data_IF_797907214223
#
_entry.id   IF_797907214223
#
_cell.length_a   1.000
_cell.length_b   1.000
_cell.length_c   1.000
_cell.angle_alpha   90.00
_cell.angle_beta   90.00
_cell.angle_gamma   90.00
#
_symmetry.space_group_name_H-M   'P 1'
#
loop_
_entity.id
_entity.type
_entity.pdbx_description
1 polymer ?
#
# COMPACT_ATOMS: atom_id res chain seq x y z
N UNK A 1 3.54 -35.57 29.90
CA UNK A 1 2.96 -35.83 30.80
C UNK A 1 3.49 -37.25 32.10
N UNK A 2 4.44 -36.60 32.28
CA UNK A 2 5.64 -37.00 33.16
C UNK A 2 5.59 -35.95 34.63
N UNK A 3 5.60 -35.05 34.56
CA UNK A 3 5.39 -34.22 35.69
C UNK A 3 4.62 -34.53 36.33
N UNK A 4 2.80 -34.41 36.07
CA UNK A 4 1.76 -34.43 36.94
C UNK A 4 2.14 -35.19 37.51
N UNK A 5 2.56 -36.69 37.37
CA UNK A 5 3.26 -37.75 38.49
C UNK A 5 3.93 -37.75 39.72
N UNK A 6 4.95 -36.57 38.99
CA UNK A 6 5.43 -36.25 40.36
C UNK A 6 5.35 -35.47 41.24
N UNK A 7 4.60 -34.31 40.79
CA UNK A 7 4.17 -33.64 41.54
C UNK A 7 3.22 -33.92 42.78
N UNK A 8 2.52 -34.79 42.24
CA UNK A 8 1.38 -35.88 43.09
C UNK A 8 2.09 -36.73 44.13
N UNK A 9 3.20 -37.34 43.36
CA UNK A 9 4.01 -38.11 44.16
C UNK A 9 4.61 -37.42 45.76
N UNK A 10 5.23 -36.08 45.02
CA UNK A 10 6.05 -35.49 45.97
C UNK A 10 4.63 -34.79 47.33
N UNK A 11 3.67 -34.17 46.64
CA UNK A 11 2.88 -33.99 48.01
C UNK A 11 2.15 -35.14 48.74
N UNK A 12 2.00 -36.79 47.64
CA UNK A 12 1.52 -37.81 49.18
C UNK A 12 2.17 -37.76 50.16
N UNK A 13 4.20 -37.98 49.68
CA UNK A 13 4.77 -38.23 50.49
C UNK A 13 5.28 -37.16 51.62
N UNK A 14 5.28 -35.76 50.90
CA UNK A 14 4.58 -34.93 52.34
C UNK A 14 4.15 -34.64 53.47
N UNK A 15 2.47 -35.44 52.86
CA UNK A 15 1.16 -35.77 53.25
C UNK A 15 1.51 -36.93 54.52
N UNK A 16 2.08 -37.99 54.01
CA UNK A 16 2.33 -39.38 54.29
C UNK A 16 3.24 -38.90 55.91
N UNK A 17 4.78 -38.12 55.12
CA UNK A 17 5.20 -37.87 56.51
C UNK A 17 4.66 -37.05 57.75
N UNK A 18 3.36 -36.16 57.30
CA UNK A 18 2.91 -35.08 58.07
C UNK A 18 1.91 -36.38 59.04
N UNK A 19 1.37 -36.96 58.28
CA UNK A 19 0.20 -37.84 59.32
C UNK A 19 0.86 -38.96 60.41
N UNK A 20 2.21 -39.42 59.77
CA UNK A 20 3.20 -40.25 60.62
C UNK A 20 3.78 -39.29 62.12
N UNK A 21 4.17 -38.35 61.69
CA UNK A 21 4.17 -37.07 62.61
C UNK A 21 3.46 -36.98 63.73
N UNK A 22 2.19 -36.30 63.24
CA UNK A 22 0.65 -36.56 63.80
C UNK A 22 0.55 -37.75 64.43
N UNK A 23 0.92 -38.70 64.20
CA UNK A 23 0.37 -40.12 65.03
C UNK A 23 1.55 -40.03 66.06
N UNK A 24 2.70 -39.99 65.97
CA UNK A 24 3.84 -40.47 67.20
C UNK A 24 3.81 -39.29 67.87
N UNK A 25 3.18 -37.65 67.52
CA UNK A 25 2.94 -36.41 68.43
C UNK A 25 1.58 -37.02 69.54
N UNK A 26 0.40 -37.44 68.82
CA UNK A 26 -0.54 -37.93 69.39
C UNK A 26 -0.21 -39.29 70.35
N UNK A 27 0.29 -40.38 70.01
CA UNK A 27 0.95 -41.01 70.91
C UNK A 27 1.87 -40.70 72.02
N UNK A 28 2.64 -39.79 71.75
CA UNK A 28 3.19 -39.19 73.00
C UNK A 28 2.17 -38.16 73.76
N UNK A 29 1.58 -37.60 72.99
CA UNK A 29 0.60 -37.16 74.17
C UNK A 29 -0.32 -37.81 74.95
N UNK A 30 -0.87 -39.00 74.68
CA UNK A 30 -1.41 -39.86 75.49
C UNK A 30 -0.71 -40.80 76.03
N UNK A 31 0.93 -40.74 76.34
CA UNK A 31 1.76 -40.73 77.25
C UNK A 31 2.27 -39.97 78.33
N UNK A 32 1.81 -38.94 78.27
CA UNK A 32 1.56 -37.38 79.51
C UNK A 32 0.77 -37.69 80.15
N UNK A 33 1.04 -36.92 81.59
CA UNK A 33 0.32 -37.30 82.69
C UNK A 33 -1.77 -36.63 82.37
N UNK A 34 -2.79 -37.19 82.85
CA UNK A 34 -3.62 -36.78 82.98
C UNK A 34 -4.04 -36.26 83.54
N UNK A 35 -5.01 -34.70 83.52
CA UNK A 35 -5.44 -33.98 84.05
C UNK A 35 -7.02 -33.90 85.13
N UNK A 36 -6.66 -34.63 86.27
CA UNK A 36 -8.12 -34.75 87.08
C UNK A 36 -8.75 -33.77 87.58
N UNK A 37 -8.35 -32.29 87.36
CA UNK A 37 -9.18 -31.25 87.91
C UNK A 37 -9.89 -30.13 87.12
N UNK A 38 -9.67 -30.35 85.36
CA UNK A 38 -10.43 -29.87 84.61
C UNK A 38 -11.61 -30.22 84.40
N UNK A 39 -12.48 -28.97 83.94
CA UNK A 39 -14.47 -29.14 83.56
C UNK A 39 -14.05 -30.41 82.83
N UNK A 40 -14.00 -31.30 82.00
CA UNK A 40 -14.31 -31.93 80.68
C UNK A 40 -15.62 -31.58 80.21
N UNK A 41 -15.30 -30.83 78.75
CA UNK A 41 -16.19 -30.76 78.11
C UNK A 41 -16.78 -32.40 77.34
N UNK A 42 -18.03 -32.59 77.13
CA UNK A 42 -18.57 -33.60 76.67
C UNK A 42 -18.12 -33.72 74.83
N UNK A 43 -17.53 -32.81 74.19
CA UNK A 43 -17.11 -32.77 72.84
C UNK A 43 -16.03 -33.57 72.72
N UNK A 44 -15.73 -34.28 71.77
CA UNK A 44 -14.73 -35.20 71.94
C UNK A 44 -13.13 -34.78 71.53
N UNK A 45 -13.02 -33.24 70.32
CA UNK A 45 -12.13 -32.70 70.03
C UNK A 45 -11.99 -31.65 72.02
N UNK A 46 -12.87 -30.94 72.20
CA UNK A 46 -12.74 -30.53 73.65
C UNK A 46 -11.99 -31.03 74.35
N UNK A 47 -12.46 -32.18 75.11
CA UNK A 47 -12.57 -32.81 76.09
C UNK A 47 -11.31 -33.50 76.15
N UNK A 48 -10.39 -34.08 74.85
CA UNK A 48 -9.01 -34.57 74.85
C UNK A 48 -7.85 -33.36 75.28
N UNK A 49 -8.19 -32.10 74.63
CA UNK A 49 -7.23 -30.82 74.62
C UNK A 49 -7.56 -30.47 76.44
N UNK A 50 -8.97 -30.66 76.92
CA UNK A 50 -8.80 -30.59 77.96
C UNK A 50 -8.49 -31.22 79.13
N UNK A 51 -8.29 -32.69 79.15
CA UNK A 51 -7.93 -34.11 79.60
C UNK A 51 -6.38 -33.69 79.40
N UNK A 52 -5.84 -33.62 78.19
CA UNK A 52 -4.32 -33.36 78.17
C UNK A 52 -3.61 -32.26 78.73
N UNK A 53 -4.04 -30.93 78.13
CA UNK A 53 -3.17 -29.88 78.24
C UNK A 53 -4.48 -28.95 79.38
N UNK A 54 -5.25 -29.18 80.23
CA UNK A 54 -5.93 -28.12 80.78
C UNK A 54 -5.65 -28.08 82.01
N UNK A 55 -4.31 -28.58 82.26
CA UNK A 55 -3.36 -28.45 83.67
C UNK A 55 -2.36 -27.53 83.46
N UNK A 56 -2.25 -26.98 81.98
CA UNK A 56 -0.94 -26.83 81.42
C UNK A 56 -0.86 -25.43 81.62
N UNK A 57 -0.12 -24.32 81.97
CA UNK A 57 -0.30 -22.90 82.09
C UNK A 57 -0.34 -22.04 80.50
N UNK A 58 -0.79 -21.79 80.04
CA UNK A 58 -1.44 -20.47 79.14
C UNK A 58 0.03 -20.50 78.09
N UNK A 59 0.82 -20.56 78.83
CA UNK A 59 2.75 -20.02 78.00
C UNK A 59 3.32 -21.44 77.65
N UNK A 60 3.11 -22.43 78.59
CA UNK A 60 3.79 -23.81 78.12
C UNK A 60 2.31 -25.01 76.96
N UNK A 61 1.45 -24.54 77.33
CA UNK A 61 0.43 -24.41 76.01
C UNK A 61 0.85 -23.86 74.54
N UNK A 62 1.27 -22.86 74.66
CA UNK A 62 1.72 -21.85 73.40
C UNK A 62 3.42 -22.78 72.98
N UNK A 63 4.08 -23.00 73.81
CA UNK A 63 5.66 -23.45 73.94
C UNK A 63 5.25 -25.07 72.91
N UNK A 64 4.44 -26.10 73.51
CA UNK A 64 4.12 -27.54 73.18
C UNK A 64 3.46 -27.17 71.76
N UNK A 65 2.24 -25.98 71.83
CA UNK A 65 1.80 -26.05 70.47
C UNK A 65 2.72 -26.27 68.91
N UNK A 66 3.78 -24.51 69.54
CA UNK A 66 4.51 -24.24 68.64
C UNK A 66 5.83 -25.08 68.62
N UNK A 67 6.44 -26.35 68.94
CA UNK A 67 7.08 -27.20 69.18
C UNK A 67 6.48 -28.33 67.94
N UNK A 68 4.96 -28.61 68.22
CA UNK A 68 4.42 -29.59 67.34
C UNK A 68 4.46 -28.96 65.87
N UNK A 69 4.23 -27.99 65.84
CA UNK A 69 3.58 -26.87 64.11
C UNK A 69 4.95 -26.83 63.80
N UNK A 70 5.82 -26.37 64.52
CA UNK A 70 7.32 -25.88 63.38
C UNK A 70 8.33 -26.49 62.93
N UNK A 71 8.20 -27.82 62.92
CA UNK A 71 8.59 -29.10 62.34
C UNK A 71 7.57 -29.49 60.95
N UNK A 72 6.63 -29.52 61.43
CA UNK A 72 5.86 -29.59 60.62
C UNK A 72 5.68 -28.30 59.07
N UNK A 73 5.58 -27.18 59.79
CA UNK A 73 5.33 -26.08 58.96
C UNK A 73 7.15 -25.53 57.59
N UNK A 74 8.25 -26.22 58.50
CA UNK A 74 9.44 -26.42 58.07
C UNK A 74 9.11 -27.47 56.58
N UNK A 75 9.17 -28.52 57.37
CA UNK A 75 8.51 -29.65 55.91
C UNK A 75 7.78 -29.06 54.60
N UNK A 76 6.79 -28.59 55.17
CA UNK A 76 5.80 -28.02 53.69
C UNK A 76 6.79 -27.04 53.42
N UNK A 77 7.53 -25.83 54.14
CA UNK A 77 7.77 -24.60 53.18
C UNK A 77 9.11 -25.00 52.41
N UNK A 78 10.01 -26.62 52.85
CA UNK A 78 11.26 -27.09 52.22
C UNK A 78 10.32 -27.81 51.21
N UNK A 79 9.43 -28.55 51.14
CA UNK A 79 8.59 -28.93 49.99
C UNK A 79 8.36 -27.80 48.51
N UNK A 80 7.64 -27.10 49.23
CA UNK A 80 7.37 -25.83 47.81
C UNK A 80 8.37 -25.31 47.47
N UNK A 81 9.54 -24.98 48.14
CA UNK A 81 11.07 -24.28 47.59
C UNK A 81 10.96 -25.23 46.01
N UNK A 82 11.12 -26.33 47.03
CA UNK A 82 11.67 -27.94 45.95
C UNK A 82 11.19 -27.99 44.46
N UNK A 83 9.47 -27.89 44.67
CA UNK A 83 8.81 -28.19 43.85
C UNK A 83 8.71 -26.61 42.44
N UNK A 84 9.26 -25.58 43.32
CA UNK A 84 9.55 -24.56 42.62
C UNK A 84 10.41 -24.28 41.98
N UNK A 85 11.44 -24.84 42.80
CA UNK A 85 12.85 -25.02 41.89
C UNK A 85 12.85 -25.38 40.46
N UNK A 86 12.41 -27.26 40.82
CA UNK A 86 12.07 -27.48 39.70
C UNK A 86 11.17 -27.01 38.31
N UNK A 87 9.95 -26.49 38.68
CA UNK A 87 9.26 -25.61 37.57
C UNK A 87 10.37 -24.48 36.91
N UNK A 88 10.86 -23.97 37.54
CA UNK A 88 12.11 -23.14 37.45
C UNK A 88 12.70 -23.46 35.82
N UNK A 89 13.37 -24.72 36.30
CA UNK A 89 14.63 -25.59 35.46
C UNK A 89 13.54 -25.85 34.07
N UNK A 90 12.45 -26.21 34.27
CA UNK A 90 11.73 -26.65 33.20
C UNK A 90 11.28 -25.28 32.22
N UNK A 91 10.93 -24.24 33.04
CA UNK A 91 10.69 -23.42 32.67
C UNK A 91 11.86 -22.57 31.75
N UNK A 92 13.32 -22.78 32.19
CA UNK A 92 13.97 -22.34 31.45
C UNK A 92 14.68 -23.01 29.78
N UNK A 93 14.30 -24.45 29.78
CA UNK A 93 14.61 -25.10 28.92
C UNK A 93 13.39 -24.45 28.00
N UNK A 94 11.77 -24.68 27.82
CA UNK A 94 11.17 -24.03 26.99
C UNK A 94 10.92 -23.09 26.58
N UNK A 95 11.70 -22.09 27.55
CA UNK A 95 12.04 -20.48 26.98
C UNK A 95 13.50 -20.53 25.78
N UNK A 96 14.52 -21.88 26.07
CA UNK A 96 15.41 -21.74 25.39
C UNK A 96 15.04 -22.05 23.72
N UNK A 97 14.40 -22.99 24.17
CA UNK A 97 13.41 -23.35 22.77
C UNK A 97 12.58 -22.88 21.99
N UNK A 98 11.71 -22.35 22.86
CA UNK A 98 11.32 -21.13 22.18
C UNK A 98 12.16 -19.60 21.82
N UNK A 99 13.04 -19.25 22.14
CA UNK A 99 13.74 -18.35 21.49
C UNK A 99 14.24 -19.08 19.76
N UNK A 100 15.11 -20.20 20.06
CA UNK A 100 15.43 -20.95 18.96
C UNK A 100 13.94 -20.68 17.95
N UNK A 101 13.34 -21.12 17.85
CA UNK A 101 11.81 -21.04 17.26
C UNK A 101 11.29 -19.73 16.79
N UNK A 102 11.51 -18.84 17.04
CA UNK A 102 11.50 -17.60 17.09
C UNK A 102 12.68 -16.60 16.23
N UNK A 103 13.80 -17.44 16.91
CA UNK A 103 14.59 -16.77 15.89
C UNK A 103 15.17 -17.88 14.29
N UNK A 104 14.53 -18.81 14.16
CA UNK A 104 14.09 -19.18 13.02
C UNK A 104 13.04 -18.48 11.95
N UNK A 105 11.72 -18.16 13.12
CA UNK A 105 10.86 -17.84 12.03
C UNK A 105 11.16 -16.30 11.78
N UNK A 106 12.02 -15.45 12.60
CA UNK A 106 12.98 -14.27 12.05
C UNK A 106 13.53 -14.43 11.27
N UNK A 107 14.16 -15.01 10.86
CA UNK A 107 15.03 -15.55 9.47
C UNK A 107 14.09 -15.55 8.94
N UNK A 108 12.90 -16.28 8.34
CA UNK A 108 12.47 -17.20 7.44
C UNK A 108 11.18 -15.66 7.27
N UNK A 109 11.27 -14.79 8.23
CA UNK A 109 10.42 -13.26 7.61
C UNK A 109 11.17 -12.78 7.03
N UNK A 110 12.47 -12.62 7.20
CA UNK A 110 13.27 -11.72 6.37
C UNK A 110 13.53 -12.26 5.30
N UNK A 111 13.55 -13.49 4.73
CA UNK A 111 13.80 -14.24 3.91
C UNK A 111 12.34 -13.77 2.80
N UNK A 112 11.34 -13.73 3.45
CA UNK A 112 9.83 -13.45 2.87
C UNK A 112 10.02 -12.16 2.45
N UNK A 113 10.76 -11.09 3.29
CA UNK A 113 10.42 -9.58 2.94
C UNK A 113 11.39 -9.63 1.78
N UNK A 114 12.02 -10.35 1.78
CA UNK A 114 13.63 -9.66 0.67
C UNK A 114 12.29 -10.27 -0.98
N UNK A 115 12.24 -11.30 -0.59
CA UNK A 115 10.82 -11.42 -2.16
C UNK A 115 9.74 -11.14 -2.23
N UNK A 116 9.23 -10.48 -1.48
CA UNK A 116 8.28 -9.49 -1.74
C UNK A 116 8.06 -8.07 -2.12
N UNK A 117 9.77 -7.92 -1.52
CA UNK A 117 10.62 -6.72 -2.59
C UNK A 117 10.46 -6.58 -3.65
N UNK A 118 11.45 -7.65 -4.06
CA UNK A 118 11.33 -8.36 -5.34
C UNK A 118 10.71 -8.64 -5.96
N UNK A 119 9.09 -9.20 -5.60
CA UNK A 119 8.25 -8.85 -6.68
C UNK A 119 7.37 -7.65 -6.62
N UNK A 120 7.50 -6.80 -5.96
CA UNK A 120 6.95 -5.61 -5.58
C UNK A 120 7.87 -4.39 -6.85
N UNK A 121 9.27 -4.66 -6.67
CA UNK A 121 9.53 -3.81 -7.92
C UNK A 121 9.93 -4.51 -9.33
N UNK A 122 9.20 -5.89 -9.63
CA UNK A 122 8.83 -6.39 -10.61
C UNK A 122 7.52 -6.02 -11.03
N UNK A 123 6.08 -5.96 -10.77
CA UNK A 123 5.06 -5.50 -10.54
C UNK A 123 4.97 -3.58 -11.00
N UNK A 124 5.77 -3.13 -10.26
CA UNK A 124 5.77 -1.93 -10.04
C UNK A 124 6.79 -1.66 -11.84
N UNK A 125 7.79 -2.09 -12.45
CA UNK A 125 8.00 -1.93 -13.69
C UNK A 125 7.32 -2.33 -14.62
N UNK A 126 6.37 -3.23 -14.44
CA UNK A 126 5.63 -3.74 -15.23
C UNK A 126 3.82 -3.02 -15.71
N UNK A 127 3.87 -2.30 -14.36
CA UNK A 127 2.80 -1.13 -14.28
C UNK A 127 3.37 -0.20 -14.80
N UNK A 128 4.31 0.35 -15.39
CA UNK A 128 5.14 1.23 -15.87
C UNK A 128 5.25 1.30 -17.24
N UNK A 129 6.00 -0.17 -17.68
CA UNK A 129 5.43 -0.32 -19.26
C UNK A 129 3.60 -0.38 -19.63
N UNK A 130 2.73 -0.61 -19.22
CA UNK A 130 1.32 -1.00 -19.26
C UNK A 130 0.98 0.50 -19.29
N UNK A 131 1.31 1.51 -18.46
CA UNK A 131 0.89 2.86 -18.65
C UNK A 131 1.77 3.79 -19.66
N UNK A 132 3.13 2.91 -20.11
CA UNK A 132 3.71 3.88 -21.69
C UNK A 132 2.79 2.93 -22.39
N UNK A 133 2.20 1.58 -22.59
CA UNK A 133 1.74 0.46 -23.72
C UNK A 133 -0.05 1.26 -23.93
N UNK A 134 -0.53 1.87 -23.06
CA UNK A 134 -1.85 2.16 -23.00
C UNK A 134 -1.78 3.39 -23.70
N UNK A 135 -0.70 4.37 -23.33
CA UNK A 135 -0.38 5.84 -23.43
C UNK A 135 -0.32 5.70 -25.53
N UNK A 136 0.78 4.23 -25.84
CA UNK A 136 0.99 4.39 -27.02
C UNK A 136 -0.18 4.10 -28.16
N UNK A 137 -0.93 3.55 -27.58
CA UNK A 137 -2.07 2.60 -28.25
C UNK A 137 -2.97 4.38 -27.94
N UNK A 138 -3.29 5.00 -27.64
CA UNK A 138 -4.22 6.07 -27.15
C UNK A 138 -3.58 7.24 -27.96
N UNK A 139 -2.26 7.03 -28.41
CA UNK A 139 -1.61 8.76 -29.05
C UNK A 139 -2.02 8.01 -30.78
N UNK A 140 -2.03 6.57 -30.95
CA UNK A 140 -1.83 5.83 -32.32
C UNK A 140 -3.81 6.10 -32.77
N UNK A 141 -4.29 6.21 -31.82
CA UNK A 141 -5.87 6.57 -32.15
C UNK A 141 -6.49 7.52 -31.98
N UNK A 142 -5.47 8.99 -31.55
CA UNK A 142 -5.85 9.78 -31.39
C UNK A 142 -5.21 10.51 -33.03
N UNK A 143 -3.90 9.86 -33.35
CA UNK A 143 -3.44 10.05 -34.67
C UNK A 143 -4.82 9.55 -35.66
N UNK A 144 -4.95 8.54 -35.66
CA UNK A 144 -6.01 8.27 -36.69
C UNK A 144 -7.18 9.16 -36.64
N UNK A 145 -7.68 9.45 -35.62
CA UNK A 145 -8.82 10.28 -35.22
C UNK A 145 -8.62 11.19 -35.91
N UNK A 146 -7.76 12.39 -35.27
CA UNK A 146 -6.85 13.80 -36.10
C UNK A 146 -6.69 13.57 -37.40
N UNK A 147 -5.94 12.60 -38.03
CA UNK A 147 -6.19 12.00 -39.80
C UNK A 147 -7.84 11.93 -40.21
N UNK A 148 -8.23 11.15 -39.50
CA UNK A 148 -9.86 11.41 -40.20
C UNK A 148 -10.50 12.87 -40.11
N UNK A 149 -10.50 13.40 -39.32
CA UNK A 149 -10.46 15.00 -39.38
C UNK A 149 -9.96 15.42 -40.69
N UNK A 150 -8.63 16.08 -40.48
CA UNK A 150 -8.34 16.33 -42.02
C UNK A 150 -8.47 15.94 -43.24
N UNK A 151 -8.88 14.81 -43.37
CA UNK A 151 -9.30 13.89 -44.74
C UNK A 151 -10.56 14.39 -45.14
N UNK A 152 -11.14 15.13 -43.99
CA UNK A 152 -12.87 16.01 -44.23
C UNK A 152 -12.36 16.87 -45.05
N UNK A 153 -11.21 17.64 -44.99
CA UNK A 153 -10.89 18.74 -45.56
C UNK A 153 -10.05 18.93 -46.76
N UNK A 154 -9.91 17.57 -47.30
CA UNK A 154 -9.09 17.46 -48.45
C UNK A 154 -10.31 18.00 -49.64
N UNK A 155 -9.64 18.48 -50.08
CA UNK A 155 -10.58 18.78 -51.27
C UNK A 155 -11.10 20.87 -51.28
N UNK A 156 -11.27 21.04 -49.82
CA UNK A 156 -12.05 22.21 -49.32
C UNK A 156 -11.30 23.37 -50.12
N UNK A 157 -11.71 24.08 -50.99
CA UNK A 157 -11.30 25.06 -51.96
C UNK A 157 -11.37 26.54 -50.97
N UNK A 158 -9.77 26.75 -50.42
CA UNK A 158 -10.20 28.49 -49.93
C UNK A 158 -10.23 29.19 -51.08
N UNK A 159 -11.03 29.99 -50.70
CA UNK A 159 -11.42 31.21 -51.89
C UNK A 159 -10.83 32.15 -51.39
N UNK A 160 -9.58 32.75 -51.51
CA UNK A 160 -9.20 34.17 -51.38
C UNK A 160 -9.33 35.22 -51.76
N UNK A 161 -10.04 36.21 -51.56
CA UNK A 161 -10.36 37.43 -52.50
C UNK A 161 -9.56 38.89 -52.11
N UNK A 162 -9.29 39.35 -53.19
CA UNK A 162 -8.59 40.36 -53.10
C UNK A 162 -9.05 41.43 -53.66
N UNK A 163 -9.52 42.49 -52.54
CA UNK A 163 -11.51 43.02 -53.09
C UNK A 163 -10.55 44.64 -53.63
N UNK A 164 -9.19 45.03 -53.67
CA UNK A 164 -8.67 46.17 -54.46
C UNK A 164 -7.11 45.49 -55.20
N UNK A 165 -7.13 44.69 -55.38
CA UNK A 165 -5.94 43.73 -56.05
C UNK A 165 -5.92 43.93 -57.80
N UNK A 166 -4.98 43.73 -58.72
CA UNK A 166 -4.67 43.41 -59.99
C UNK A 166 -4.35 42.06 -60.19
N UNK A 167 -4.84 40.99 -58.82
CA UNK A 167 -4.46 40.16 -59.01
C UNK A 167 -6.12 39.08 -58.92
N UNK A 168 -5.64 38.25 -60.01
CA UNK A 168 -7.12 37.06 -60.32
C UNK A 168 -7.53 36.66 -59.30
N UNK A 169 -8.65 36.48 -58.55
CA UNK A 169 -9.19 35.85 -57.15
C UNK A 169 -8.73 34.65 -57.48
N UNK A 170 -7.86 34.17 -56.10
CA UNK A 170 -7.17 32.64 -56.38
C UNK A 170 -8.46 31.74 -55.51
N UNK A 171 -8.11 30.94 -56.44
CA UNK A 171 -9.25 29.67 -55.80
C UNK A 171 -7.97 28.24 -55.67
N UNK A 172 -7.67 27.76 -54.39
CA UNK A 172 -6.93 26.67 -54.39
C UNK A 172 -7.37 25.74 -52.92
N UNK A 173 -6.70 24.80 -52.80
CA UNK A 173 -7.40 23.99 -52.05
C UNK A 173 -6.58 24.08 -51.08
N UNK A 174 -6.91 23.96 -49.62
CA UNK A 174 -6.96 24.83 -48.57
C UNK A 174 -5.32 23.39 -48.30
N UNK A 175 -6.18 22.39 -48.71
CA UNK A 175 -4.91 21.20 -47.92
C UNK A 175 -5.13 20.41 -49.75
N UNK A 176 -3.88 20.09 -50.54
CA UNK A 176 -4.23 18.96 -51.26
C UNK A 176 -2.98 18.34 -50.83
N UNK A 177 -3.72 17.31 -50.35
CA UNK A 177 -3.04 16.29 -49.71
C UNK A 177 -2.58 14.94 -50.75
N UNK A 178 -1.50 14.44 -50.79
CA UNK A 178 -1.25 13.47 -51.92
C UNK A 178 -1.93 11.84 -51.41
N UNK A 179 -1.45 11.10 -52.03
CA UNK A 179 -2.04 9.80 -51.57
C UNK A 179 -1.07 9.32 -50.99
N UNK A 180 -1.14 9.39 -49.74
CA UNK A 180 -0.52 9.29 -48.53
C UNK A 180 -0.27 7.81 -48.12
N UNK A 181 0.42 7.26 -47.76
CA UNK A 181 1.05 5.70 -47.41
C UNK A 181 1.37 5.61 -45.96
N UNK A 182 1.70 6.14 -45.11
CA UNK A 182 1.65 6.55 -43.97
C UNK A 182 1.37 7.55 -42.40
N UNK A 183 1.65 6.96 -41.46
CA UNK A 183 1.11 8.47 -40.96
C UNK A 183 2.38 9.31 -40.98
N UNK A 184 3.55 9.12 -41.17
CA UNK A 184 4.68 10.35 -41.18
C UNK A 184 4.65 10.82 -42.14
N UNK A 185 3.88 10.19 -43.62
CA UNK A 185 4.10 10.86 -45.04
C UNK A 185 2.67 11.83 -44.65
N UNK A 186 1.87 11.27 -43.89
CA UNK A 186 0.59 12.05 -43.41
C UNK A 186 0.80 13.74 -43.05
N UNK A 187 1.55 13.64 -42.00
CA UNK A 187 2.15 14.74 -41.22
C UNK A 187 3.20 15.94 -41.78
N UNK A 188 4.42 14.68 -42.54
CA UNK A 188 4.81 15.79 -43.71
C UNK A 188 4.07 16.40 -44.82
N UNK A 189 2.96 15.86 -45.03
CA UNK A 189 2.17 16.13 -46.50
C UNK A 189 1.34 17.25 -45.49
N UNK A 190 1.00 17.33 -44.13
CA UNK A 190 0.03 18.25 -43.97
C UNK A 190 0.62 19.59 -43.19
N UNK A 191 2.12 19.47 -42.85
CA UNK A 191 3.03 20.52 -42.60
C UNK A 191 3.47 21.38 -43.65
N UNK A 192 3.58 20.71 -44.61
CA UNK A 192 3.59 21.28 -46.19
C UNK A 192 2.79 22.25 -46.98
N UNK A 193 1.33 21.32 -46.65
CA UNK A 193 0.23 21.83 -46.71
C UNK A 193 -0.11 23.39 -46.20
N UNK A 194 -0.11 23.21 -44.94
CA UNK A 194 -0.73 24.27 -43.88
C UNK A 194 0.43 25.37 -43.75
N UNK A 195 1.71 25.24 -44.28
CA UNK A 195 2.89 26.14 -44.49
C UNK A 195 2.60 26.76 -45.93
N UNK A 196 2.64 26.29 -46.84
CA UNK A 196 2.01 27.02 -48.25
C UNK A 196 0.86 27.74 -48.22
N UNK A 197 -0.14 26.91 -47.70
CA UNK A 197 -1.29 28.12 -47.28
C UNK A 197 -0.94 29.56 -46.52
N UNK A 198 -0.45 29.08 -45.56
CA UNK A 198 0.25 30.52 -44.28
C UNK A 198 1.07 31.16 -45.08
N UNK A 199 1.84 30.77 -45.87
CA UNK A 199 2.86 32.03 -46.63
C UNK A 199 1.65 32.81 -47.76
N UNK A 200 1.09 31.86 -48.53
CA UNK A 200 -0.32 32.23 -49.11
C UNK A 200 -1.22 33.40 -48.68
N UNK A 201 -1.48 33.91 -47.78
CA UNK A 201 -1.94 34.62 -47.05
C UNK A 201 -0.69 35.74 -46.33
N UNK A 202 -0.07 34.99 -45.50
CA UNK A 202 0.57 36.31 -45.13
C UNK A 202 1.67 37.28 -46.40
N UNK A 203 1.27 36.45 -47.37
CA UNK A 203 2.57 37.82 -47.99
C UNK A 203 1.58 38.89 -48.54
N UNK A 204 0.52 38.78 -49.00
CA UNK A 204 -0.08 39.98 -49.48
C UNK A 204 -0.75 40.80 -48.47
N UNK A 205 -0.81 40.47 -46.91
CA UNK A 205 -0.97 40.96 -45.96
C UNK A 205 0.05 41.60 -45.84
N UNK A 206 1.30 41.37 -45.85
CA UNK A 206 2.45 42.01 -45.86
C UNK A 206 2.55 43.40 -46.52
N UNK A 207 2.14 42.83 -47.72
CA UNK A 207 1.86 44.12 -48.71
C UNK A 207 1.07 45.14 -48.49
N UNK A 208 -0.06 45.17 -47.12
CA UNK A 208 -0.97 45.57 -47.11
C UNK A 208 -2.33 45.72 -47.75
N UNK A 209 -2.22 44.63 -48.50
CA UNK A 209 -3.62 44.02 -49.28
C UNK A 209 -4.40 42.85 -48.41
N UNK A 210 -5.68 43.93 -48.50
CA UNK A 210 -7.01 43.13 -47.67
C UNK A 210 -7.48 41.40 -48.34
N UNK A 211 -7.64 40.74 -47.45
CA UNK A 211 -7.48 39.02 -47.86
C UNK A 211 -8.94 38.68 -47.02
N UNK A 212 -10.12 38.20 -47.63
CA UNK A 212 -11.63 37.50 -47.76
C UNK A 212 -11.14 36.34 -47.37
N UNK A 213 -11.43 35.29 -46.44
CA UNK A 213 -11.69 33.96 -46.48
C UNK A 213 -13.12 33.38 -45.86
N UNK A 214 -13.70 32.71 -46.40
CA UNK A 214 -14.92 32.65 -46.32
C UNK A 214 -15.21 31.96 -45.01
N UNK A 215 -16.45 32.56 -44.06
CA UNK A 215 -16.39 32.39 -42.71
C UNK A 215 -16.74 30.56 -42.51
N UNK A 216 -17.44 29.46 -43.05
CA UNK A 216 -17.62 28.09 -43.06
C UNK A 216 -15.98 27.32 -42.60
N UNK A 217 -15.04 28.37 -43.71
CA UNK A 217 -13.42 27.84 -43.22
C UNK A 217 -12.81 28.02 -42.39
N UNK A 218 -13.19 29.19 -41.40
CA UNK A 218 -12.48 29.92 -40.43
C UNK A 218 -13.17 28.58 -39.46
N UNK A 219 -14.26 28.70 -39.26
CA UNK A 219 -14.76 27.17 -38.01
C UNK A 219 -13.96 26.35 -38.18
N UNK A 220 -13.72 25.70 -39.33
CA UNK A 220 -13.15 24.37 -39.62
C UNK A 220 -11.34 24.26 -39.38
N UNK A 221 -10.56 25.57 -39.76
CA UNK A 221 -9.19 25.83 -39.34
C UNK A 221 -9.63 25.71 -37.69
N UNK A 222 -10.40 26.19 -37.00
CA UNK A 222 -10.18 26.39 -35.24
C UNK A 222 -10.44 24.98 -35.37
N UNK A 223 -11.19 24.36 -35.56
CA UNK A 223 -11.86 23.24 -35.21
C UNK A 223 -10.51 22.05 -35.01
N UNK A 224 -9.76 21.87 -36.53
CA UNK A 224 -8.04 21.53 -36.94
C UNK A 224 -7.62 21.85 -35.57
N UNK A 225 -7.06 23.02 -35.07
CA UNK A 225 -6.45 23.81 -34.00
C UNK A 225 -6.85 23.36 -32.99
N UNK A 226 -7.83 23.29 -32.75
CA UNK A 226 -8.26 22.79 -31.23
C UNK A 226 -8.19 21.24 -31.06
N UNK A 227 -7.69 20.24 -32.07
CA UNK A 227 -7.32 19.08 -31.40
C UNK A 227 -6.34 18.76 -31.86
N UNK A 228 -5.06 19.55 -31.78
CA UNK A 228 -3.70 19.43 -31.61
C UNK A 228 -3.27 19.67 -30.11
N UNK A 229 -3.60 20.40 -29.29
CA UNK A 229 -3.36 20.54 -28.02
C UNK A 229 -3.93 19.23 -27.19
N UNK A 230 -4.50 18.36 -27.53
CA UNK A 230 -5.32 17.25 -27.07
C UNK A 230 -3.79 16.20 -27.06
N UNK A 231 -3.74 16.12 -28.76
CA UNK A 231 -2.27 15.08 -29.12
C UNK A 231 -0.95 15.04 -28.32
N UNK A 232 -0.71 17.04 -28.35
CA UNK A 232 0.57 17.01 -27.29
C UNK A 232 0.25 17.01 -25.56
N UNK A 233 -0.56 17.05 -25.56
CA UNK A 233 -0.91 16.62 -23.91
C UNK A 233 -0.14 15.51 -23.34
N UNK A 234 -0.18 14.32 -24.32
CA UNK A 234 0.11 12.71 -23.90
C UNK A 234 1.38 12.45 -23.90
N UNK A 235 2.68 13.26 -25.15
CA UNK A 235 4.13 13.18 -25.01
C UNK A 235 4.94 12.62 -24.12
N UNK A 236 4.51 13.82 -23.04
CA UNK A 236 5.51 12.90 -21.98
C UNK A 236 5.03 11.35 -21.35
N UNK A 237 4.14 11.10 -21.56
CA UNK A 237 3.67 9.88 -20.64
C UNK A 237 4.14 8.57 -22.32
N UNK A 238 4.76 8.65 -23.24
CA UNK A 238 5.02 7.92 -24.43
C UNK A 238 5.90 7.72 -23.74
N UNK A 239 6.16 6.09 -24.75
CA UNK A 239 7.36 5.64 -24.66
C UNK A 239 8.16 5.99 -25.72
N UNK A 240 10.11 6.05 -25.22
CA UNK A 240 11.02 6.44 -26.16
C UNK A 240 10.71 6.79 -27.56
N UNK A 241 10.46 5.17 -27.84
CA UNK A 241 9.77 5.32 -29.23
C UNK A 241 8.94 5.94 -29.78
N UNK A 242 7.75 6.01 -29.04
CA UNK A 242 6.95 6.64 -29.71
C UNK A 242 6.81 8.26 -29.28
N UNK A 243 7.74 8.79 -28.09
CA UNK A 243 8.64 10.12 -28.24
C UNK A 243 9.23 10.85 -29.54
N UNK A 244 9.57 9.76 -30.33
CA UNK A 244 10.79 10.03 -31.79
C UNK A 244 9.59 10.41 -32.48
N UNK A 245 8.77 9.28 -32.27
CA UNK A 245 7.85 9.50 -33.75
C UNK A 245 6.67 10.90 -33.58
N UNK A 246 6.31 11.14 -32.24
CA UNK A 246 5.67 12.55 -32.14
C UNK A 246 6.30 13.78 -32.51
N UNK A 247 7.85 13.74 -32.61
CA UNK A 247 8.71 14.65 -32.59
C UNK A 247 9.34 14.26 -34.47
N UNK A 248 9.03 13.68 -34.59
CA UNK A 248 9.19 13.69 -36.09
C UNK A 248 7.86 13.97 -36.80
N UNK A 249 6.65 14.22 -36.28
CA UNK A 249 5.41 14.51 -37.14
C UNK A 249 5.39 16.08 -36.56
N UNK A 250 6.53 16.63 -36.89
CA UNK A 250 6.50 17.73 -36.48
C UNK A 250 5.77 18.71 -36.06
N UNK A 251 4.55 18.19 -34.86
CA UNK A 251 3.61 18.69 -34.23
C UNK A 251 3.50 20.14 -34.07
N UNK A 252 4.73 20.85 -33.47
CA UNK A 252 5.12 21.90 -32.60
C UNK A 252 4.88 22.76 -33.75
N UNK A 253 5.74 22.48 -35.10
CA UNK A 253 5.40 23.20 -36.21
C UNK A 253 4.18 23.39 -36.68
N UNK A 254 3.27 22.25 -36.78
CA UNK A 254 2.24 22.18 -37.38
C UNK A 254 1.05 23.13 -36.17
N UNK A 255 1.40 22.86 -34.74
CA UNK A 255 0.53 24.25 -34.20
C UNK A 255 0.92 25.46 -34.83
N UNK A 256 1.97 26.21 -34.30
CA UNK A 256 2.10 27.09 -34.69
C UNK A 256 1.89 27.91 -36.16
N UNK A 257 1.69 26.95 -37.17
CA UNK A 257 1.63 26.88 -38.70
C UNK A 257 -0.32 27.66 -38.18
N UNK A 258 -1.06 26.22 -37.75
CA UNK A 258 -2.26 26.46 -37.41
C UNK A 258 -2.50 27.70 -37.00
N UNK A 259 -1.87 28.27 -35.66
CA UNK A 259 -2.08 29.30 -35.06
C UNK A 259 -1.89 30.76 -35.78
N UNK A 260 -0.53 30.24 -36.66
CA UNK A 260 -0.81 31.58 -37.53
C UNK A 260 -1.70 31.68 -38.98
N UNK A 261 -1.92 30.82 -39.28
CA UNK A 261 -3.53 30.63 -39.96
C UNK A 261 -4.72 31.33 -39.35
N UNK A 262 -4.85 30.80 -38.46
CA UNK A 262 -6.24 31.30 -37.70
C UNK A 262 -5.84 32.83 -37.58
N UNK A 263 -4.48 33.31 -37.06
CA UNK A 263 -4.36 34.90 -36.87
C UNK A 263 -4.50 35.50 -38.00
N UNK A 264 -4.28 34.80 -39.02
CA UNK A 264 -4.13 35.52 -40.51
C UNK A 264 -5.60 35.72 -40.83
N UNK A 265 -6.83 34.39 -40.98
CA UNK A 265 -7.93 34.74 -40.87
C UNK A 265 -8.63 35.60 -40.68
N UNK A 266 -8.29 35.57 -39.02
CA UNK A 266 -8.64 36.85 -38.02
C UNK A 266 -8.61 38.25 -37.71
N UNK A 267 -7.62 38.80 -38.63
CA UNK A 267 -6.97 40.17 -38.90
C UNK A 267 -7.88 41.04 -39.11
N UNK A 268 -7.67 41.91 -38.59
CA UNK A 268 -8.91 43.81 -39.14
C UNK A 268 -7.87 43.67 -40.47
N UNK A 269 -9.08 43.36 -41.32
CA UNK A 269 -8.82 43.88 -42.45
C UNK A 269 -9.43 42.68 -43.38
N UNK A 270 -9.51 41.65 -43.02
CA UNK A 270 -10.66 40.67 -43.57
C UNK A 270 -11.71 41.08 -43.33
N UNK A 271 -12.78 41.71 -44.45
CA UNK A 271 -14.06 41.44 -45.17
C UNK A 271 -14.81 40.58 -44.45
N UNK A 272 -15.41 39.99 -43.56
CA UNK A 272 -16.69 39.06 -43.75
C UNK A 272 -17.76 39.09 -45.15
N UNK A 273 -17.52 38.41 -46.60
CA UNK A 273 -18.24 38.29 -47.62
C UNK A 273 -19.55 38.68 -46.83
N UNK A 274 -21.10 39.47 -47.36
CA UNK A 274 -21.72 39.25 -47.15
C UNK A 274 -22.64 38.24 -47.75
N UNK A 275 -23.22 37.28 -47.46
CA UNK A 275 -23.47 36.00 -47.94
C UNK A 275 -24.67 36.26 -49.39
#
# INVERSE_FOLDING_TARGET
>A
MSETKTKGRAFWVLTAFTLVYFAIYYFLLVETKECTDASISPHWFKGFFDTYLGCVGVNELGDALAGAFAPVAFLWLAGAVFIQSQELAAQREELDETRKVMKEQVLETRASTTLLGEQTGILRRQHELKEQEIADDQFDAMIRGFRSIVERFDGVLVHIVYPDSIYPEWKGSLLEMGKVRSDEDFFIDLNVGVASVTERINRPLRDGIRVAIRRPQVREIESLRSGLPFLLRHVDKLSPAYTVKASSFGMAILSDALASLVAAATAPGVEKPQE
#
